data_IF_048892006023
#
_entry.id   IF_048892006023
#
_cell.length_a   1.000
_cell.length_b   1.000
_cell.length_c   1.000
_cell.angle_alpha   90.00
_cell.angle_beta   90.00
_cell.angle_gamma   90.00
#
_symmetry.space_group_name_H-M   'P 1'
#
loop_
_entity.id
_entity.type
_entity.pdbx_description
1 polymer ?
#
# COMPACT_ATOMS: atom_id res chain seq x y z
N UNK A 1 -7.56 29.17 5.27
CA UNK A 1 -6.73 28.05 5.76
C UNK A 1 -8.20 27.61 6.25
N UNK A 2 -7.84 26.02 5.90
CA UNK A 2 -9.04 24.73 5.96
C UNK A 2 -9.89 24.82 6.87
N UNK A 3 -11.33 24.46 6.88
CA UNK A 3 -12.42 25.11 7.18
C UNK A 3 -12.20 23.57 8.52
N UNK A 4 -12.80 24.11 9.83
CA UNK A 4 -12.35 22.91 10.99
C UNK A 4 -12.97 21.90 11.00
N UNK A 5 -14.13 21.44 9.88
CA UNK A 5 -14.77 20.36 9.38
C UNK A 5 -14.16 19.65 8.52
N UNK A 6 -13.35 20.47 7.67
CA UNK A 6 -12.33 19.62 6.74
C UNK A 6 -11.16 19.22 7.96
N UNK A 7 -10.76 19.72 8.77
CA UNK A 7 -9.39 19.03 9.04
C UNK A 7 -10.07 17.79 10.36
N UNK A 8 -11.24 18.10 10.78
CA UNK A 8 -11.96 17.09 11.66
C UNK A 8 -12.16 15.62 10.61
N UNK A 9 -12.64 16.06 9.54
CA UNK A 9 -13.00 14.85 8.46
C UNK A 9 -11.40 14.23 7.99
N UNK A 10 -10.79 15.32 7.97
CA UNK A 10 -8.92 14.42 7.62
C UNK A 10 -8.54 13.94 8.40
N UNK A 11 -8.66 14.12 10.04
CA UNK A 11 -8.07 13.65 11.06
C UNK A 11 -8.95 12.28 11.09
N UNK A 12 -10.01 12.02 10.85
CA UNK A 12 -10.88 10.59 11.06
C UNK A 12 -10.70 10.17 10.08
N UNK A 13 -10.30 10.38 8.58
CA UNK A 13 -10.29 9.43 7.60
C UNK A 13 -8.77 8.89 7.70
N UNK A 14 -7.94 10.02 7.92
CA UNK A 14 -5.79 9.44 8.47
C UNK A 14 -5.84 8.70 9.33
N UNK A 15 -7.03 8.63 10.34
CA UNK A 15 -6.67 7.69 11.57
C UNK A 15 -7.11 6.65 11.30
N UNK A 16 -8.74 6.21 10.51
CA UNK A 16 -8.77 5.19 10.35
C UNK A 16 -7.89 4.41 9.11
N UNK A 17 -7.24 5.21 8.23
CA UNK A 17 -6.25 4.60 7.13
C UNK A 17 -4.69 4.46 8.13
N UNK A 18 -4.80 4.95 8.84
CA UNK A 18 -3.16 4.89 9.88
C UNK A 18 -3.21 3.44 10.31
N UNK A 19 -4.42 3.02 11.21
CA UNK A 19 -4.92 1.77 11.92
C UNK A 19 -5.01 0.34 10.75
N UNK A 20 -5.34 0.78 9.91
CA UNK A 20 -5.48 -0.19 8.56
C UNK A 20 -4.08 -0.61 8.39
N UNK A 21 -3.32 -2.11 8.50
CA UNK A 21 -2.24 -2.24 8.13
C UNK A 21 -1.78 -2.77 6.78
N UNK A 22 -1.28 -1.85 6.24
CA UNK A 22 -1.25 -2.31 4.05
C UNK A 22 -0.18 -3.34 4.25
N UNK A 23 -0.18 -3.74 2.89
CA UNK A 23 0.51 -4.62 1.88
C UNK A 23 1.78 -4.81 2.46
N UNK A 24 2.44 -3.88 2.65
CA UNK A 24 4.12 -4.27 2.90
C UNK A 24 4.18 -4.47 4.41
N UNK A 25 3.13 -3.97 5.66
CA UNK A 25 3.44 -4.54 7.04
C UNK A 25 2.95 -5.58 7.40
N UNK A 26 1.72 -6.39 6.52
CA UNK A 26 1.05 -7.40 6.08
C UNK A 26 2.30 -8.58 5.81
N UNK A 27 2.75 -7.94 4.50
CA UNK A 27 4.43 -9.23 4.01
C UNK A 27 5.30 -9.21 5.30
N UNK A 28 5.48 -7.88 5.72
CA UNK A 28 6.68 -8.01 7.24
C UNK A 28 6.62 -9.35 8.19
N UNK A 29 5.11 -9.34 8.98
CA UNK A 29 4.75 -9.71 9.50
C UNK A 29 4.57 -11.32 9.26
N UNK A 30 4.32 -11.66 7.45
CA UNK A 30 4.10 -12.74 7.24
C UNK A 30 5.18 -13.55 7.05
N UNK A 31 6.38 -12.63 6.67
CA UNK A 31 7.94 -12.85 6.76
C UNK A 31 8.51 -13.49 7.59
N UNK A 32 8.18 -12.47 8.57
CA UNK A 32 8.58 -12.55 10.17
C UNK A 32 8.07 -13.53 11.06
N UNK A 33 6.88 -13.80 10.63
CA UNK A 33 6.11 -15.24 11.32
C UNK A 33 7.34 -16.56 10.66
N UNK A 34 7.10 -17.14 9.50
CA UNK A 34 7.46 -17.48 8.60
C UNK A 34 8.78 -18.23 8.72
N UNK A 35 10.00 -16.96 8.66
CA UNK A 35 11.18 -17.13 8.82
C UNK A 35 12.14 -16.85 10.17
N UNK A 36 11.37 -15.98 10.67
CA UNK A 36 12.37 -15.57 12.06
C UNK A 36 12.81 -14.36 11.40
N UNK A 37 13.41 -13.90 13.08
CA UNK A 37 13.84 -12.52 12.75
C UNK A 37 15.03 -12.01 12.03
N UNK A 38 15.45 -12.73 11.72
CA UNK A 38 16.51 -12.15 10.17
C UNK A 38 15.63 -12.09 8.86
N UNK A 39 14.32 -13.01 8.63
CA UNK A 39 13.66 -12.88 7.63
C UNK A 39 13.00 -11.53 7.45
N UNK A 40 12.47 -11.27 8.77
CA UNK A 40 11.81 -10.20 9.26
C UNK A 40 12.33 -8.60 8.36
N UNK A 41 13.78 -9.06 9.63
CA UNK A 41 14.15 -7.83 9.15
C UNK A 41 15.21 -7.38 7.36
N UNK A 42 15.05 -8.84 7.02
CA UNK A 42 15.27 -8.30 5.44
C UNK A 42 13.93 -8.14 4.33
N UNK A 43 12.79 -8.45 5.23
CA UNK A 43 11.94 -8.04 4.40
C UNK A 43 11.14 -6.86 4.89
N UNK A 44 11.89 -5.71 5.54
CA UNK A 44 11.77 -4.67 6.50
C UNK A 44 12.63 -3.58 5.45
N UNK A 45 13.65 -4.11 5.58
CA UNK A 45 14.84 -3.72 4.47
C UNK A 45 14.32 -3.29 3.06
N UNK A 46 13.44 -4.77 2.39
CA UNK A 46 13.34 -4.54 1.34
C UNK A 46 12.17 -3.31 1.29
N UNK A 47 11.48 -3.32 2.13
CA UNK A 47 9.77 -2.43 2.04
C UNK A 47 10.36 -0.98 1.74
N UNK A 48 11.36 -1.02 2.93
CA UNK A 48 12.05 0.44 3.40
C UNK A 48 12.84 1.23 2.15
N UNK A 49 13.71 0.13 1.50
CA UNK A 49 14.35 1.09 0.42
C UNK A 49 13.30 1.38 -1.01
N UNK A 50 12.33 0.37 -1.00
CA UNK A 50 11.02 0.56 -2.20
C UNK A 50 11.04 1.94 -1.58
N UNK A 51 10.52 2.32 -0.91
CA UNK A 51 9.96 3.63 -0.04
C UNK A 51 10.52 4.28 -0.56
N UNK A 52 11.68 4.80 -0.14
CA UNK A 52 12.60 5.05 -0.58
C UNK A 52 12.97 5.41 -2.12
N UNK A 53 12.86 4.52 -3.00
CA UNK A 53 13.07 4.82 -4.04
C UNK A 53 11.73 5.31 -4.72
N UNK A 54 10.23 5.34 -4.13
CA UNK A 54 9.62 5.48 -4.39
C UNK A 54 9.22 7.20 -4.48
N UNK A 55 9.68 7.77 -3.09
CA UNK A 55 9.50 8.66 -2.53
C UNK A 55 10.53 9.65 -3.26
N UNK A 56 11.82 9.25 -3.67
CA UNK A 56 13.03 10.08 -4.61
C UNK A 56 11.87 10.13 -5.66
N UNK A 57 11.12 9.27 -6.53
CA UNK A 57 10.34 9.43 -7.60
C UNK A 57 9.68 10.24 -7.88
N UNK A 58 9.09 9.99 -6.81
CA UNK A 58 7.99 12.06 -6.14
C UNK A 58 8.29 13.06 -6.04
N UNK A 59 8.95 12.84 -5.73
CA UNK A 59 10.60 14.26 -5.35
C UNK A 59 10.83 14.65 -6.08
N UNK A 60 11.57 13.89 -7.32
CA UNK A 60 12.10 14.41 -8.64
C UNK A 60 10.77 15.06 -10.16
N UNK A 61 9.64 14.81 -9.78
CA UNK A 61 8.66 15.30 -10.02
C UNK A 61 7.70 14.55 -10.97
N UNK A 62 7.48 13.29 -10.69
CA UNK A 62 6.89 12.41 -11.47
C UNK A 62 5.37 12.84 -10.71
N UNK A 63 5.17 13.41 -9.42
CA UNK A 63 3.69 13.92 -9.42
C UNK A 63 3.36 14.79 -10.08
N UNK A 64 4.50 16.24 -10.57
CA UNK A 64 4.26 17.18 -11.27
C UNK A 64 4.18 17.01 -12.68
N UNK A 65 4.65 16.02 -13.55
CA UNK A 65 4.02 15.44 -14.55
C UNK A 65 2.37 15.30 -14.47
N UNK A 66 2.45 14.15 -13.12
CA UNK A 66 0.99 13.38 -13.46
C UNK A 66 -0.05 14.41 -13.04
N UNK A 67 0.05 15.63 -12.27
CA UNK A 67 -0.19 17.02 -11.79
C UNK A 67 -0.85 18.08 -13.30
N UNK A 68 -0.07 17.96 -14.44
CA UNK A 68 -0.26 18.99 -15.48
C UNK A 68 -0.89 18.43 -16.06
N UNK A 69 -0.92 16.85 -15.97
CA UNK A 69 -2.14 16.20 -17.09
C UNK A 69 -2.94 15.27 -16.91
N UNK A 70 -4.07 16.03 -17.22
CA UNK A 70 -5.52 15.40 -17.20
C UNK A 70 -5.53 13.76 -17.45
N UNK A 71 -5.11 13.56 -19.01
CA UNK A 71 -5.10 12.16 -19.42
C UNK A 71 -4.01 11.66 -18.41
N UNK A 72 -2.80 11.54 -18.56
CA UNK A 72 -2.12 10.84 -17.90
C UNK A 72 -2.80 10.67 -16.11
N UNK A 73 -3.03 12.08 -15.47
CA UNK A 73 -3.79 11.19 -14.48
C UNK A 73 -5.12 10.36 -13.94
N UNK A 74 -5.94 10.64 -15.52
CA UNK A 74 -7.30 9.48 -15.46
C UNK A 74 -6.84 7.92 -16.08
N UNK A 75 -5.45 8.03 -16.90
CA UNK A 75 -4.63 6.73 -17.10
C UNK A 75 -4.18 5.88 -15.77
N UNK A 76 -3.64 6.80 -15.16
CA UNK A 76 -3.17 6.00 -13.81
C UNK A 76 -4.36 5.91 -12.69
N UNK A 77 -5.23 6.39 -12.97
CA UNK A 77 -6.18 6.50 -12.05
C UNK A 77 -7.50 5.17 -12.27
N UNK A 78 -7.66 5.17 -13.61
CA UNK A 78 -7.93 3.76 -14.48
C UNK A 78 -7.18 2.66 -14.51
N UNK A 79 -5.85 2.57 -14.70
CA UNK A 79 -4.86 1.70 -14.17
C UNK A 79 -5.05 1.05 -12.86
N UNK A 80 -4.89 2.03 -11.79
CA UNK A 80 -4.81 1.43 -10.56
C UNK A 80 -6.82 0.68 -9.96
N UNK A 81 -7.57 1.79 -10.42
CA UNK A 81 -8.52 0.63 -10.51
C UNK A 81 -8.93 -0.65 -11.22
N UNK A 82 -8.80 -0.56 -12.06
CA UNK A 82 -8.46 -2.12 -12.67
C UNK A 82 -7.60 -3.05 -11.75
N UNK A 83 -6.54 -2.46 -11.47
CA UNK A 83 -5.55 -3.41 -10.62
C UNK A 83 -6.17 -4.01 -9.56
N UNK A 84 -6.71 -3.01 -9.10
CA UNK A 84 -7.96 -3.40 -7.67
C UNK A 84 -8.46 -3.94 -8.01
N UNK A 85 -9.49 -4.35 -8.94
CA UNK A 85 -10.63 -4.84 -9.46
C UNK A 85 -10.10 -6.32 -9.46
N UNK A 86 -9.15 -6.25 -10.28
CA UNK A 86 -8.40 -7.69 -10.94
C UNK A 86 -7.34 -8.58 -9.63
N UNK A 87 -7.15 -8.05 -8.65
CA UNK A 87 -6.58 -8.46 -7.25
C UNK A 87 -8.12 -8.73 -6.47
N UNK A 88 -8.39 -7.95 -6.23
CA UNK A 88 -10.01 -8.32 -5.60
C UNK A 88 -10.76 -9.43 -6.23
N UNK A 89 -11.11 -10.04 -6.91
CA UNK A 89 -11.57 -11.29 -7.99
C UNK A 89 -10.57 -12.08 -7.69
N UNK A 90 -9.63 -11.92 -8.37
CA UNK A 90 -8.21 -13.22 -7.74
C UNK A 90 -8.81 -13.50 -5.91
N UNK A 91 -8.59 -12.75 -5.16
CA UNK A 91 -8.70 -12.34 -3.79
C UNK A 91 -9.64 -13.28 -3.43
N UNK A 92 -11.52 -13.33 -3.95
CA UNK A 92 -12.38 -13.94 -3.59
C UNK A 92 -12.27 -14.97 -4.30
N UNK A 93 -11.90 -15.40 -5.49
CA UNK A 93 -12.79 -16.88 -5.98
C UNK A 93 -11.52 -17.72 -5.56
N UNK A 94 -9.67 -16.69 -5.05
CA UNK A 94 -8.78 -18.05 -4.25
C UNK A 94 -9.28 -18.95 -3.43
N UNK A 95 -9.30 -19.85 -2.86
CA UNK A 95 -9.55 -20.77 -1.78
C UNK A 95 -8.45 -20.29 -0.89
N UNK A 96 -8.86 -19.70 0.35
CA UNK A 96 -7.53 -19.66 1.48
C UNK A 96 -7.39 -20.89 2.11
N UNK A 97 -6.69 -21.16 2.16
CA UNK A 97 -5.52 -22.71 1.92
C UNK A 97 -5.40 -21.95 4.00
N UNK A 98 -6.00 -22.41 5.04
CA UNK A 98 -5.51 -22.19 6.08
C UNK A 98 -4.57 -23.63 6.27
N UNK A 99 -3.54 -23.10 6.83
CA UNK A 99 -2.42 -24.03 6.87
C UNK A 99 -2.07 -24.88 8.29
N UNK A 100 -2.66 -25.94 8.05
CA UNK A 100 -2.95 -27.09 9.70
C UNK A 100 -1.75 -27.97 9.67
N UNK A 101 -0.60 -27.12 9.53
CA UNK A 101 1.10 -27.82 9.49
C UNK A 101 1.40 -27.20 10.99
N UNK A 102 0.42 -27.44 12.01
CA UNK A 102 1.41 -27.45 13.80
C UNK A 102 0.65 -29.01 14.10
N UNK A 103 1.53 -29.81 13.58
CA UNK A 103 1.53 -31.25 13.90
C UNK A 103 2.76 -32.06 14.78
#
# INVERSE_FOLDING_TARGET
>A
MPETSTLLIFLAASTVLAVVPGPGVLYIIARSVEGGRRTGLAATLGVATGNMVHVMGAAIGLSAIIAQSATAFTAIKLAGAAYLIGTGVIRLLTPVEVGTDVA
#
